data_IF_903684755209
#
_entry.id   IF_903684755209
#
_cell.length_a   1.000
_cell.length_b   1.000
_cell.length_c   1.000
_cell.angle_alpha   90.00
_cell.angle_beta   90.00
_cell.angle_gamma   90.00
#
_symmetry.space_group_name_H-M   'P 1'
#
loop_
_entity.id
_entity.type
_entity.pdbx_description
1 polymer ?
#
# COMPACT_ATOMS: atom_id res chain seq x y z
N UNK A 1 -5.38 -7.12 15.68
CA UNK A 1 -6.21 -6.78 14.84
C UNK A 1 -7.16 -5.43 15.02
N UNK A 2 -6.75 -4.86 13.84
CA UNK A 2 -7.74 -3.05 14.57
C UNK A 2 -8.94 -3.37 13.62
N UNK A 3 -10.00 -2.82 13.75
CA UNK A 3 -10.96 -2.80 13.31
C UNK A 3 -11.33 -0.78 12.64
N UNK A 4 -11.54 -0.86 11.58
CA UNK A 4 -12.28 0.32 10.75
C UNK A 4 -13.87 0.39 10.74
N UNK A 5 -14.94 1.13 10.64
CA UNK A 5 -16.38 1.07 10.05
C UNK A 5 -17.06 -0.60 10.04
N UNK A 6 -16.66 -1.44 11.03
CA UNK A 6 -17.38 -2.79 11.30
C UNK A 6 -16.06 -3.68 10.55
N UNK A 7 -15.24 -3.44 9.78
CA UNK A 7 -14.00 -4.15 9.03
C UNK A 7 -12.88 -4.26 9.64
N UNK A 8 -12.26 -5.68 10.13
CA UNK A 8 -11.10 -6.01 10.63
C UNK A 8 -9.74 -5.95 9.81
N UNK A 9 -8.96 -5.62 10.14
CA UNK A 9 -7.73 -4.85 9.26
C UNK A 9 -6.64 -5.28 10.09
N UNK A 10 -5.82 -5.91 9.41
CA UNK A 10 -4.32 -5.81 9.80
C UNK A 10 -3.42 -5.14 9.37
N UNK A 11 -2.33 -4.82 10.08
CA UNK A 11 -0.97 -3.50 9.44
C UNK A 11 0.21 -4.44 9.18
N UNK A 12 0.99 -4.56 8.07
CA UNK A 12 2.36 -4.85 7.85
C UNK A 12 2.83 -3.57 7.68
N UNK A 13 4.18 -3.88 8.30
CA UNK A 13 5.29 -2.34 8.37
C UNK A 13 6.74 -2.87 7.30
N UNK A 14 7.15 -2.27 6.32
CA UNK A 14 8.14 -2.34 5.54
C UNK A 14 9.07 -1.46 6.34
N UNK A 15 10.63 -1.34 5.75
CA UNK A 15 11.89 -0.18 6.05
C UNK A 15 12.03 -0.66 4.17
N UNK A 16 12.03 0.91 3.89
CA UNK A 16 12.84 0.98 2.39
C UNK A 16 14.52 0.28 2.94
N UNK A 17 14.78 -0.06 1.73
CA UNK A 17 16.12 -1.24 2.05
C UNK A 17 16.94 -0.14 0.81
N UNK A 18 16.73 0.14 -0.15
CA UNK A 18 17.18 1.09 -1.41
C UNK A 18 16.36 2.03 -2.30
N UNK A 19 16.86 2.85 -2.50
CA UNK A 19 16.52 3.51 -4.11
C UNK A 19 17.36 3.51 -5.22
N UNK A 20 16.15 3.31 -6.79
CA UNK A 20 16.97 3.52 -8.02
C UNK A 20 16.29 3.93 -9.07
N UNK A 21 16.61 5.17 -9.57
CA UNK A 21 15.76 5.05 -10.86
C UNK A 21 14.05 5.72 -10.49
N UNK A 22 13.70 5.95 -9.49
CA UNK A 22 12.57 6.71 -9.01
C UNK A 22 11.97 4.95 -8.74
N UNK A 23 12.91 3.79 -8.39
CA UNK A 23 11.85 2.92 -7.78
C UNK A 23 12.34 2.47 -6.15
N UNK A 24 11.54 1.84 -5.17
CA UNK A 24 11.77 1.96 -3.95
C UNK A 24 12.06 0.66 -3.71
N UNK A 25 12.78 -0.31 -2.81
CA UNK A 25 12.57 -1.36 -2.32
C UNK A 25 12.63 -1.34 -0.91
N UNK A 26 11.61 -2.27 -0.56
CA UNK A 26 11.46 -2.18 0.97
C UNK A 26 11.26 -3.85 1.40
N UNK A 27 11.96 -3.80 2.61
CA UNK A 27 12.17 -5.55 3.29
C UNK A 27 10.66 -5.22 4.36
N UNK A 28 10.17 -6.14 4.51
CA UNK A 28 9.10 -6.88 5.39
C UNK A 28 9.88 -6.70 7.11
N UNK A 29 9.28 -6.07 7.57
CA UNK A 29 9.86 -5.77 9.25
C UNK A 29 9.11 -6.37 10.73
N UNK A 30 7.70 -6.32 9.91
CA UNK A 30 6.65 -6.60 11.20
C UNK A 30 4.98 -6.70 10.60
N UNK A 31 4.16 -7.32 11.77
CA UNK A 31 2.85 -7.20 11.53
C UNK A 31 2.43 -8.65 11.04
N UNK A 32 1.49 -8.90 9.91
CA UNK A 32 0.75 -9.48 9.14
C UNK A 32 1.43 -9.55 7.39
N UNK A 33 1.41 -10.61 7.10
CA UNK A 33 2.31 -10.84 5.62
C UNK A 33 1.89 -11.17 4.38
N UNK A 34 0.51 -10.07 4.05
CA UNK A 34 -0.09 -10.14 3.15
C UNK A 34 0.18 -10.10 1.07
N UNK A 35 1.34 -9.82 1.08
CA UNK A 35 1.83 -9.77 0.15
C UNK A 35 3.94 -10.24 0.51
N UNK A 36 4.90 -10.74 -0.29
CA UNK A 36 5.89 -10.88 -0.07
C UNK A 36 7.21 -10.56 0.95
N UNK A 37 8.03 -10.76 1.15
CA UNK A 37 8.94 -9.78 2.36
C UNK A 37 9.61 -8.69 1.53
N UNK A 38 9.93 -8.73 0.28
CA UNK A 38 10.60 -7.87 -0.32
C UNK A 38 9.58 -7.68 -1.58
N UNK A 39 9.34 -6.22 -1.35
CA UNK A 39 8.80 -5.49 -2.43
C UNK A 39 9.25 -4.16 -3.08
N UNK A 40 8.93 -3.72 -4.49
CA UNK A 40 9.19 -2.92 -4.77
C UNK A 40 8.53 -1.68 -5.79
N UNK A 41 8.60 -0.42 -5.03
CA UNK A 41 7.54 0.38 -5.69
C UNK A 41 8.25 1.19 -6.82
N UNK A 42 7.51 1.38 -7.61
CA UNK A 42 8.12 2.21 -8.66
C UNK A 42 6.94 3.19 -9.45
N UNK A 43 7.58 3.89 -10.05
CA UNK A 43 6.25 4.98 -10.37
C UNK A 43 5.91 4.94 -11.55
N UNK A 44 4.57 5.04 -12.28
CA UNK A 44 3.63 4.88 -13.25
C UNK A 44 4.37 5.77 -14.46
N UNK A 45 5.05 5.46 -15.45
CA UNK A 45 5.52 5.75 -16.26
C UNK A 45 4.62 6.44 -17.93
N UNK A 46 3.38 6.40 -17.32
CA UNK A 46 2.27 6.55 -18.12
C UNK A 46 2.12 5.61 -18.54
N UNK A 47 2.59 4.34 -18.20
CA UNK A 47 2.25 2.64 -18.95
C UNK A 47 1.09 2.35 -18.41
N UNK A 48 0.14 2.64 -17.23
CA UNK A 48 -1.24 2.85 -17.02
C UNK A 48 -2.56 2.99 -17.66
N UNK A 49 -3.04 2.01 -18.39
CA UNK A 49 -4.60 2.32 -18.69
C UNK A 49 -5.79 2.54 -18.03
N UNK A 50 -5.08 2.29 -16.53
CA UNK A 50 -6.21 2.67 -15.87
C UNK A 50 -5.31 4.29 -15.02
N UNK A 51 -6.67 5.17 -15.07
CA UNK A 51 -6.88 6.48 -14.58
C UNK A 51 -6.39 6.61 -13.08
N UNK A 52 -5.32 7.28 -12.84
CA UNK A 52 -5.56 7.82 -11.20
C UNK A 52 -4.38 6.80 -10.86
N UNK A 53 -3.24 5.72 -11.23
CA UNK A 53 -2.13 4.55 -10.66
C UNK A 53 -1.03 6.11 -10.75
N UNK A 54 -0.26 5.87 -9.92
CA UNK A 54 0.93 6.64 -9.69
C UNK A 54 1.72 5.81 -9.72
N UNK A 55 1.87 4.62 -9.13
CA UNK A 55 2.82 3.96 -8.74
C UNK A 55 2.32 2.41 -8.84
N UNK A 56 3.25 1.26 -9.09
CA UNK A 56 2.84 0.00 -9.29
C UNK A 56 3.72 -0.71 -7.52
N UNK A 57 3.06 -1.69 -7.28
CA UNK A 57 3.67 -2.35 -6.34
C UNK A 57 3.96 -3.95 -6.86
N UNK A 58 5.21 -4.18 -7.06
CA UNK A 58 5.87 -5.51 -7.28
C UNK A 58 6.36 -6.08 -6.33
N UNK A 59 5.59 -7.93 -5.83
CA UNK A 59 6.45 -8.66 -4.66
C UNK A 59 7.29 -9.19 -6.05
N UNK A 60 8.75 -9.11 -5.05
CA UNK A 60 9.84 -9.54 -5.24
C UNK A 60 9.98 -11.32 -4.51
N UNK A 61 10.82 -12.04 -4.98
CA UNK A 61 10.84 -13.78 -4.23
C UNK A 61 12.39 -12.81 -4.10
N UNK A 62 12.82 -14.24 -2.87
CA UNK A 62 14.26 -14.10 -2.44
C UNK A 62 15.27 -14.17 -3.20
N UNK A 63 15.76 -13.97 -4.62
CA UNK A 63 16.61 -13.34 -5.00
C UNK A 63 16.35 -11.80 -5.65
N UNK A 64 15.49 -11.00 -5.50
CA UNK A 64 15.25 -9.98 -5.36
C UNK A 64 14.72 -10.07 -7.29
N UNK A 65 14.02 -11.10 -7.45
CA UNK A 65 13.90 -10.96 -8.91
C UNK A 65 12.34 -10.59 -9.19
N UNK A 66 12.37 -9.86 -10.08
CA UNK A 66 10.95 -8.73 -9.98
C UNK A 66 9.68 -9.71 -10.67
N UNK A 67 8.87 -9.88 -10.18
CA UNK A 67 7.68 -10.99 -10.87
C UNK A 67 7.03 -9.87 -11.27
N UNK A 68 5.81 -10.31 -11.83
CA UNK A 68 4.96 -8.81 -12.53
C UNK A 68 4.15 -8.08 -11.53
N UNK A 69 4.28 -7.05 -12.05
CA UNK A 69 3.27 -5.83 -10.63
C UNK A 69 2.07 -6.33 -9.84
N UNK A 70 2.12 -6.87 -8.90
CA UNK A 70 1.14 -6.97 -8.05
C UNK A 70 -0.24 -6.49 -8.32
N UNK A 71 -0.28 -5.08 -8.17
CA UNK A 71 -1.08 -4.24 -7.88
C UNK A 71 -0.72 -2.45 -8.63
N UNK A 72 -1.52 -1.96 -9.11
CA UNK A 72 -1.37 -0.36 -9.57
C UNK A 72 -1.69 0.10 -7.96
N UNK A 73 -0.78 1.26 -7.12
CA UNK A 73 -1.19 2.23 -6.54
C UNK A 73 -1.74 3.27 -6.68
N UNK A 74 -3.25 3.47 -6.59
CA UNK A 74 -3.85 4.64 -7.20
C UNK A 74 -3.61 5.31 -5.95
N UNK A 75 -3.31 7.35 -6.31
CA UNK A 75 -3.74 8.24 -5.32
C UNK A 75 -4.89 8.20 -5.05
N UNK A 76 -4.68 8.71 -3.92
CA UNK A 76 -5.46 9.70 -2.91
C UNK A 76 -5.57 11.36 -3.08
N UNK A 77 -6.53 11.94 -2.03
CA UNK A 77 -5.97 13.52 -2.41
C UNK A 77 -5.00 13.81 -1.31
N UNK A 78 -4.59 12.60 -0.71
CA UNK A 78 -3.38 13.00 0.95
C UNK A 78 -1.86 12.18 0.13
N UNK A 79 -1.15 12.71 0.21
CA UNK A 79 -0.32 12.31 -0.83
C UNK A 79 0.73 11.11 -0.50
N UNK A 80 0.54 10.73 0.46
CA UNK A 80 0.77 9.74 1.49
C UNK A 80 0.13 8.57 1.29
N UNK A 81 -0.91 8.72 1.36
CA UNK A 81 -2.13 7.52 1.19
C UNK A 81 -2.38 7.29 -0.25
N UNK A 82 -2.37 6.15 -0.49
CA UNK A 82 -2.76 5.46 -1.79
C UNK A 82 -3.44 3.90 -1.77
N UNK A 83 -4.35 3.27 -2.33
CA UNK A 83 -4.88 2.27 -2.42
C UNK A 83 -4.75 1.18 -3.64
N UNK A 84 -4.81 -0.09 -3.33
CA UNK A 84 -4.93 -0.80 -4.22
C UNK A 84 -5.50 -2.20 -4.32
N UNK A 85 -5.55 -3.20 -4.80
CA UNK A 85 -6.04 -4.44 -4.54
C UNK A 85 -5.53 -5.60 -4.74
N UNK A 86 -5.99 -7.11 -4.30
CA UNK A 86 -5.10 -8.35 -4.06
C UNK A 86 -6.64 -9.00 -4.67
N UNK A 87 -5.94 -10.17 -5.41
CA UNK A 87 -6.72 -11.09 -6.59
C UNK A 87 -7.85 -10.74 -6.62
N UNK A 88 -7.74 -9.68 -7.79
CA UNK A 88 -9.03 -9.05 -8.93
C UNK A 88 -9.73 -8.33 -7.57
N UNK A 89 -9.68 -7.52 -6.81
CA UNK A 89 -10.40 -6.71 -6.23
C UNK A 89 -11.32 -7.53 -4.80
N UNK A 90 -10.54 -8.75 -4.52
CA UNK A 90 -11.24 -9.39 -3.71
C UNK A 90 -10.62 -8.60 -2.34
N UNK A 91 -9.65 -8.62 -2.22
CA UNK A 91 -8.81 -7.73 -0.73
C UNK A 91 -8.85 -6.12 -0.96
N UNK A 92 -8.82 -5.21 -0.25
CA UNK A 92 -8.27 -3.38 -0.16
C UNK A 92 -6.94 -3.65 0.29
N UNK A 93 -5.72 -2.88 -0.27
CA UNK A 93 -4.55 -2.75 0.52
C UNK A 93 -4.87 -1.25 0.20
N UNK A 94 -4.69 -0.66 1.42
CA UNK A 94 -4.43 0.01 1.81
C UNK A 94 -2.89 0.62 2.18
N UNK A 95 -2.26 1.34 1.21
CA UNK A 95 -0.91 1.83 1.33
C UNK A 95 -0.17 3.49 2.20
N UNK A 96 0.39 3.45 3.22
CA UNK A 96 0.68 4.94 3.92
C UNK A 96 2.51 4.44 3.80
N UNK A 97 2.95 5.38 2.92
CA UNK A 97 4.37 6.07 3.27
C UNK A 97 4.72 7.55 3.93
N UNK A 98 5.46 6.69 5.07
CA UNK A 98 6.01 7.88 6.07
C UNK A 98 7.47 8.16 6.39
N UNK A 99 7.52 8.97 6.91
CA UNK A 99 9.08 9.17 7.06
C UNK A 99 9.84 9.44 6.30
N UNK A 100 9.36 10.53 5.56
CA UNK A 100 9.84 10.75 3.82
C UNK A 100 10.16 9.58 2.95
N UNK A 101 9.04 8.40 3.34
CA UNK A 101 9.13 7.09 2.17
C UNK A 101 9.86 6.44 2.60
N UNK A 102 10.74 6.66 4.21
CA UNK A 102 11.51 5.32 4.71
C UNK A 102 10.94 4.00 5.31
N UNK A 103 9.77 4.49 5.93
CA UNK A 103 8.80 3.27 5.90
C UNK A 103 7.44 3.33 5.24
N UNK A 104 6.85 2.11 4.96
CA UNK A 104 5.67 1.29 3.95
C UNK A 104 4.70 0.59 4.98
N UNK A 105 3.79 1.18 5.52
CA UNK A 105 2.48 0.52 6.31
C UNK A 105 1.99 -0.20 5.20
N UNK A 106 1.67 -1.05 5.13
CA UNK A 106 0.40 -1.90 4.41
C UNK A 106 -1.11 -2.03 5.02
N UNK A 107 -2.04 -1.66 5.44
CA UNK A 107 -3.12 -2.00 5.65
C UNK A 107 -3.97 -2.73 4.64
N UNK A 108 -3.98 -4.42 5.36
CA UNK A 108 -4.88 -5.56 4.53
C UNK A 108 -6.21 -5.30 4.65
N UNK A 109 -7.08 -5.28 3.87
CA UNK A 109 -8.91 -5.81 4.67
C UNK A 109 -9.09 -6.89 3.57
N UNK A 110 -9.00 -7.78 4.44
CA UNK A 110 -9.62 -9.33 3.83
C UNK A 110 -10.89 -9.43 3.62
N UNK A 111 -11.15 -10.10 2.14
CA UNK A 111 -12.54 -10.38 1.78
C UNK A 111 -13.45 -8.81 1.87
N UNK A 112 -12.67 -7.73 1.74
CA UNK A 112 -13.68 -6.86 1.50
C UNK A 112 -12.71 -5.91 0.75
N UNK A 113 -13.52 -5.56 -0.66
CA UNK A 113 -13.36 -4.07 -1.30
C UNK A 113 -14.81 -3.39 -1.71
N UNK A 114 -14.07 -1.98 -1.06
CA UNK A 114 -15.42 -1.14 -0.87
C UNK A 114 -15.87 -0.81 -2.42
N UNK A 115 -17.18 -0.38 -2.58
CA UNK A 115 -17.87 0.49 -4.03
C UNK A 115 -17.07 1.53 -4.16
N UNK A 116 -16.41 2.24 -3.32
CA UNK A 116 -15.31 3.72 -3.36
C UNK A 116 -14.51 3.53 -2.90
N UNK A 117 -13.34 3.06 -3.05
CA UNK A 117 -11.74 2.79 -2.46
C UNK A 117 -11.32 3.95 -2.15
N UNK A 118 -11.26 5.12 -2.91
CA UNK A 118 -10.70 6.43 -2.70
C UNK A 118 -11.51 6.96 -1.88
N UNK A 119 -13.03 7.04 -1.83
CA UNK A 119 -13.57 7.51 -0.21
C UNK A 119 -12.84 6.76 0.68
N UNK A 120 -13.58 5.23 1.22
CA UNK A 120 -13.00 4.87 1.89
C UNK A 120 -11.79 4.74 2.64
N UNK A 121 -10.67 4.93 1.94
CA UNK A 121 -9.33 5.48 2.06
C UNK A 121 -8.74 6.55 2.73
N UNK A 122 -9.44 7.55 1.86
CA UNK A 122 -9.67 9.05 2.94
C UNK A 122 -9.94 8.55 4.00
N UNK A 123 -11.22 8.15 4.32
CA UNK A 123 -11.64 8.38 5.68
C UNK A 123 -10.76 7.36 6.58
N UNK A 124 -10.30 6.37 5.96
CA UNK A 124 -9.36 5.92 6.97
C UNK A 124 -8.53 6.53 7.09
N UNK A 125 -7.65 7.49 6.54
CA UNK A 125 -6.24 8.13 6.79
C UNK A 125 -6.62 9.21 7.63
N UNK A 126 -7.57 9.94 7.76
CA UNK A 126 -7.80 10.61 8.93
C UNK A 126 -8.09 9.96 10.06
N UNK A 127 -9.13 8.78 10.23
CA UNK A 127 -9.14 8.39 11.41
C UNK A 127 -7.79 7.42 11.72
N UNK A 128 -6.56 7.36 11.19
CA UNK A 128 -5.22 6.87 11.59
C UNK A 128 -4.73 8.29 12.00
N UNK A 129 -4.70 9.03 11.36
CA UNK A 129 -4.06 10.48 11.79
C UNK A 129 -4.58 11.04 12.84
N UNK A 130 -5.89 10.70 13.55
CA UNK A 130 -6.43 11.24 14.39
C UNK A 130 -5.99 10.09 16.07
N UNK A 131 -5.62 9.23 15.16
CA UNK A 131 -5.00 8.15 16.57
C UNK A 131 -3.43 8.63 16.93
N UNK A 132 -2.50 8.96 15.66
CA UNK A 132 -1.56 9.50 16.22
C UNK A 132 -1.34 10.85 16.98
N UNK A 133 -2.47 11.04 17.68
CA UNK A 133 -2.26 12.43 18.30
C UNK A 133 -2.10 13.63 17.38
N UNK A 134 -2.21 13.82 15.79
CA UNK A 134 -2.65 14.74 14.86
C UNK A 134 -2.99 16.25 15.26
N UNK A 135 -2.58 17.16 15.84
CA UNK A 135 -2.67 18.63 16.69
C UNK A 135 -4.37 19.32 16.05
#
# INVERSE_FOLDING_TARGET
MEKFKNRIFSKSVYDRKGINGGSMKFKYREGIRPVSDWIKITIDMGRSKAKGVTKWLTEMDDHLENRQPTTGMFKTSQPRWTYGDLNNKKHLLIFELTQGGKTLNIYYFKDYYPRSPKRFTLEFAQAEVKKEGGI
#
